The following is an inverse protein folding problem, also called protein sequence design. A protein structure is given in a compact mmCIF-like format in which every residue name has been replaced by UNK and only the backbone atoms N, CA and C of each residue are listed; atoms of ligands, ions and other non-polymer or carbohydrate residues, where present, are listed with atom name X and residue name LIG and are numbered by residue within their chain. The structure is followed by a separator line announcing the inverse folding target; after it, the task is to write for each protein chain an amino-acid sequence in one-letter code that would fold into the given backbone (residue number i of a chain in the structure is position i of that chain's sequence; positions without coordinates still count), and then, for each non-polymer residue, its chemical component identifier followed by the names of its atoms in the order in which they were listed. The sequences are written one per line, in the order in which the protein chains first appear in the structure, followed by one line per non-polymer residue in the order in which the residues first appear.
data_IF_325844629824
#
_entry.id   IF_325844629824
#
_cell.length_a   1.000
_cell.length_b   1.000
_cell.length_c   1.000
_cell.angle_alpha   90.00
_cell.angle_beta   90.00
_cell.angle_gamma   90.00
#
_symmetry.space_group_name_H-M   'P 1'
#
loop_
_entity.id
_entity.type
_entity.pdbx_description
1 polymer ?
#
# COMPACT_ATOMS: atom_id res chain seq x y z
N UNK A 1 -18.52 2.63 1.51
CA UNK A 1 -19.24 2.32 0.59
C UNK A 1 -20.60 3.06 0.83
N UNK A 2 -21.69 3.59 0.29
CA UNK A 2 -22.71 4.29 0.53
C UNK A 2 -23.78 3.26 1.69
N UNK A 3 -23.72 2.34 0.83
CA UNK A 3 -24.71 1.01 1.54
C UNK A 3 -26.20 1.67 1.54
N UNK A 4 -26.77 1.64 2.68
CA UNK A 4 -27.99 2.29 3.09
C UNK A 4 -28.39 3.75 2.79
N UNK A 5 -27.55 4.47 3.15
CA UNK A 5 -27.35 5.94 2.07
C UNK A 5 -27.49 5.90 0.17
N UNK A 6 -27.19 4.97 -0.24
CA UNK A 6 -27.18 4.77 -2.02
C UNK A 6 -28.11 5.89 -2.43
N UNK A 7 -29.55 5.97 -2.06
CA UNK A 7 -30.19 6.68 -2.17
C UNK A 7 -30.13 8.24 -1.90
N UNK A 8 -28.95 8.55 -1.19
CA UNK A 8 -28.34 10.11 -0.96
C UNK A 8 -27.83 10.57 -2.54
N UNK A 9 -26.98 9.81 -3.24
CA UNK A 9 -26.60 10.00 -4.63
C UNK A 9 -27.93 10.58 -5.00
N UNK A 10 -28.56 9.83 -5.54
CA UNK A 10 -30.06 9.94 -6.66
C UNK A 10 -30.69 10.79 -5.98
N UNK A 11 -30.65 11.03 -4.85
CA UNK A 11 -31.05 12.53 -4.09
C UNK A 11 -30.46 14.04 -4.75
N UNK A 12 -29.16 13.87 -4.82
CA UNK A 12 -28.22 15.04 -5.29
C UNK A 12 -28.67 15.02 -6.25
N UNK A 13 -28.21 13.92 -7.22
CA UNK A 13 -28.02 14.32 -8.65
C UNK A 13 -29.62 14.90 -9.42
N UNK A 14 -30.80 14.83 -8.69
CA UNK A 14 -32.20 15.03 -8.46
C UNK A 14 -31.93 16.19 -8.68
N UNK A 15 -31.15 17.32 -7.96
CA UNK A 15 -30.94 18.28 -7.88
C UNK A 15 -29.74 19.11 -8.46
N UNK A 16 -28.76 18.65 -8.71
CA UNK A 16 -27.83 18.85 -9.65
C UNK A 16 -27.39 17.17 -10.25
N UNK A 17 -27.87 17.37 -11.61
CA UNK A 17 -27.44 16.59 -12.56
C UNK A 17 -26.00 16.53 -12.88
N UNK A 18 -25.18 17.52 -12.81
CA UNK A 18 -23.79 17.72 -13.09
C UNK A 18 -23.24 17.04 -11.87
N UNK A 19 -23.50 16.44 -10.79
CA UNK A 19 -22.75 16.44 -9.85
C UNK A 19 -22.01 14.64 -9.88
N UNK A 20 -20.82 14.80 -9.70
CA UNK A 20 -19.94 13.42 -9.90
C UNK A 20 -20.11 12.55 -8.41
N UNK A 21 -20.48 11.35 -8.30
CA UNK A 21 -20.14 10.18 -6.88
C UNK A 21 -18.84 9.51 -7.14
N UNK A 22 -18.11 9.99 -6.39
CA UNK A 22 -16.30 8.49 -6.21
C UNK A 22 -16.60 7.76 -5.30
N UNK A 23 -16.22 6.59 -5.47
CA UNK A 23 -15.51 6.12 -4.36
C UNK A 23 -14.65 5.97 -3.61
N UNK A 24 -14.82 6.08 -2.31
CA UNK A 24 -13.17 6.07 -1.16
C UNK A 24 -12.10 5.63 -1.45
N UNK A 25 -10.71 6.69 -1.79
CA UNK A 25 -9.98 6.53 -1.96
C UNK A 25 -9.39 5.45 -1.37
N UNK A 26 -9.88 5.22 0.06
CA UNK A 26 -8.85 4.02 1.05
C UNK A 26 -9.49 2.48 0.79
N UNK A 27 -11.04 3.09 -0.13
CA UNK A 27 -11.46 1.40 -0.01
C UNK A 27 -10.87 0.73 -1.51
N UNK A 28 -11.07 2.04 -2.37
CA UNK A 28 -10.37 1.66 -3.97
C UNK A 28 -8.64 0.75 -3.88
N UNK A 29 -8.26 1.48 -2.95
CA UNK A 29 -6.24 1.04 -2.34
C UNK A 29 -6.40 -0.35 -1.86
N UNK A 30 -7.68 -0.52 -1.04
CA UNK A 30 -7.36 -1.82 -0.08
C UNK A 30 -8.05 -3.19 -1.49
N UNK A 31 -8.92 -2.52 -2.25
CA UNK A 31 -9.10 -3.30 -3.12
C UNK A 31 -8.29 -3.50 -3.78
N UNK A 32 -7.55 -2.53 -5.09
CA UNK A 32 -6.28 -3.07 -5.62
C UNK A 32 -5.41 -3.65 -4.95
N UNK A 33 -4.75 -3.83 -3.61
CA UNK A 33 -3.96 -4.31 -2.72
C UNK A 33 -4.04 -5.83 -2.48
N UNK A 34 -5.62 -6.25 -2.30
CA UNK A 34 -5.87 -7.70 -2.18
C UNK A 34 -5.68 -8.59 -3.08
N UNK A 35 -5.39 -8.39 -4.39
CA UNK A 35 -4.63 -9.23 -5.24
C UNK A 35 -3.06 -9.36 -5.32
N UNK A 36 -2.99 -10.34 -4.58
CA UNK A 36 -1.52 -11.30 -4.78
C UNK A 36 -1.36 -12.34 -5.18
N UNK A 37 0.22 -12.76 -5.61
CA UNK A 37 0.42 -13.69 -6.11
C UNK A 37 0.21 -15.17 -5.15
N UNK A 38 0.13 -16.44 -5.86
CA UNK A 38 -0.86 -17.48 -4.24
C UNK A 38 0.76 -17.62 -3.43
N UNK A 39 2.25 -17.80 -3.76
CA UNK A 39 3.12 -18.12 -2.87
C UNK A 39 3.27 -16.71 -1.88
N UNK A 40 2.78 -15.69 -2.28
CA UNK A 40 3.15 -14.68 -1.42
C UNK A 40 1.93 -14.46 -0.42
N UNK A 41 0.85 -14.71 -0.74
CA UNK A 41 -0.40 -15.21 -0.52
C UNK A 41 -0.74 -15.77 0.74
N UNK A 42 0.34 -17.40 0.86
CA UNK A 42 0.68 -17.99 1.38
C UNK A 42 1.39 -17.50 2.71
N UNK A 43 2.97 -17.14 1.96
CA UNK A 43 3.56 -16.49 3.22
C UNK A 43 2.55 -15.74 4.18
N UNK A 44 1.72 -14.75 3.58
CA UNK A 44 0.84 -13.55 4.17
C UNK A 44 0.02 -14.19 5.31
N UNK A 45 -0.50 -15.41 4.84
CA UNK A 45 -1.60 -16.32 5.87
C UNK A 45 -0.87 -16.76 6.86
N UNK A 46 0.05 -17.52 6.72
CA UNK A 46 0.92 -18.22 7.28
C UNK A 46 1.85 -17.44 8.50
N UNK A 47 2.02 -15.80 8.26
CA UNK A 47 2.70 -15.28 8.99
C UNK A 47 1.27 -14.44 10.26
N UNK A 48 0.21 -14.16 9.38
CA UNK A 48 -1.58 -14.08 10.36
C UNK A 48 -1.27 -15.35 11.16
N UNK A 49 -1.60 -16.40 10.92
CA UNK A 49 -1.19 -17.64 11.93
C UNK A 49 -0.62 -17.44 12.77
N UNK A 50 0.80 -17.35 12.65
CA UNK A 50 1.77 -17.47 13.10
C UNK A 50 1.46 -16.70 14.82
N UNK A 51 1.13 -15.22 14.20
CA UNK A 51 1.27 -13.71 15.29
C UNK A 51 0.19 -14.18 15.81
N UNK A 52 -1.17 -14.87 14.92
CA UNK A 52 -2.13 -15.37 16.24
C UNK A 52 -1.99 -16.29 17.18
N UNK A 53 -1.11 -17.20 16.86
CA UNK A 53 -0.74 -18.25 17.63
C UNK A 53 -0.18 -17.94 19.18
N UNK A 54 1.00 -17.00 18.69
CA UNK A 54 1.21 -16.22 19.87
C UNK A 54 0.18 -15.27 20.73
N UNK A 55 -0.45 -14.55 20.19
CA UNK A 55 -1.82 -13.81 21.05
C UNK A 55 -2.82 -14.55 20.85
N UNK A 56 -3.04 -15.87 21.04
CA UNK A 56 -4.51 -16.06 21.15
C UNK A 56 -4.34 -16.62 22.72
N UNK A 57 -3.37 -16.91 23.16
CA UNK A 57 -3.69 -17.23 24.94
C UNK A 57 -2.99 -15.66 25.42
N UNK A 58 -3.31 -15.68 26.67
CA UNK A 58 -2.79 -14.47 27.35
C UNK A 58 -1.27 -15.02 27.76
N UNK A 59 -1.34 -16.58 28.36
CA UNK A 59 0.11 -17.04 28.36
C UNK A 59 1.52 -16.35 27.43
N UNK A 60 0.88 -16.93 26.47
CA UNK A 60 2.04 -17.60 25.13
C UNK A 60 2.60 -15.75 25.14
N UNK A 61 1.52 -14.91 24.74
CA UNK A 61 1.87 -13.45 24.55
C UNK A 61 2.86 -12.93 25.59
N UNK A 62 2.44 -13.33 26.75
CA UNK A 62 3.45 -12.57 28.15
C UNK A 62 4.51 -13.71 27.81
N UNK A 63 4.72 -14.58 27.86
CA UNK A 63 6.26 -15.49 27.83
C UNK A 63 6.55 -14.78 26.44
N UNK A 64 6.53 -14.58 25.25
CA UNK A 64 6.88 -14.28 23.94
C UNK A 64 7.55 -12.38 24.75
N UNK A 65 6.75 -11.79 25.14
CA UNK A 65 7.02 -10.39 25.84
C UNK A 65 8.59 -11.00 26.70
N UNK A 66 8.52 -11.51 27.35
CA UNK A 66 9.52 -12.04 28.43
C UNK A 66 10.91 -12.27 27.57
N UNK A 67 10.48 -13.29 26.77
CA UNK A 67 11.59 -13.73 25.60
C UNK A 67 12.17 -12.65 25.10
N UNK A 68 11.24 -11.73 24.22
CA UNK A 68 11.66 -10.23 23.78
C UNK A 68 12.59 -9.16 24.43
N UNK A 69 12.12 -9.06 25.74
CA UNK A 69 12.98 -9.02 26.94
C UNK A 69 14.54 -8.59 27.36
N UNK A 70 14.44 -10.11 27.14
CA UNK A 70 15.87 -11.01 27.41
C UNK A 70 16.89 -11.09 26.38
N UNK A 71 16.26 -10.87 24.67
CA UNK A 71 16.83 -10.85 23.90
C UNK A 71 17.11 -9.64 23.34
N UNK A 72 16.54 -8.34 24.33
CA UNK A 72 17.32 -7.02 24.51
C UNK A 72 16.31 -6.31 22.96
N UNK A 73 14.98 -7.38 22.21
CA UNK A 73 14.17 -5.91 21.41
C UNK A 73 13.51 -5.04 21.93
N UNK A 74 14.07 -4.57 20.53
CA UNK A 74 12.86 -2.86 20.93
C UNK A 74 11.86 -3.37 20.91
N UNK A 75 11.26 -4.34 20.87
CA UNK A 75 9.64 -4.47 20.61
C UNK A 75 9.06 -5.91 21.70
N UNK A 76 8.64 -6.01 22.90
CA UNK A 76 8.03 -6.36 23.28
C UNK A 76 6.90 -7.46 23.21
N UNK A 77 6.22 -7.10 21.65
CA UNK A 77 5.08 -7.51 21.70
C UNK A 77 4.47 -7.13 19.80
N UNK A 78 4.03 -8.45 19.51
CA UNK A 78 3.36 -8.82 18.52
C UNK A 78 2.13 -8.20 18.22
N UNK A 79 1.68 -7.40 17.26
CA UNK A 79 0.70 -6.92 17.08
C UNK A 79 -0.54 -7.63 16.42
N UNK A 80 -1.51 -7.86 16.93
CA UNK A 80 -2.65 -8.68 16.35
C UNK A 80 -3.01 -7.88 15.30
N UNK A 81 -3.59 -8.70 14.17
CA UNK A 81 -3.91 -8.48 13.40
C UNK A 81 -5.99 -8.69 13.24
N UNK A 82 -6.61 -8.12 13.02
CA UNK A 82 -8.30 -7.68 12.44
C UNK A 82 -8.17 -7.55 10.88
N UNK A 83 -8.95 -8.09 10.23
CA UNK A 83 -9.36 -8.46 9.06
C UNK A 83 -9.56 -7.26 8.35
N UNK A 84 -10.55 -5.99 9.30
CA UNK A 84 -11.17 -5.24 9.20
C UNK A 84 -10.53 -3.98 8.91
N UNK A 85 -9.33 -4.19 8.83
CA UNK A 85 -8.09 -2.46 9.53
C UNK A 85 -7.03 -2.84 8.45
N UNK A 86 -6.79 -3.41 6.90
CA UNK A 86 -5.71 -3.69 5.87
C UNK A 86 -4.58 -2.25 6.61
N UNK A 87 -4.70 -1.49 7.16
CA UNK A 87 -3.64 -0.73 7.66
C UNK A 87 -2.69 -1.15 8.57
N UNK A 88 -3.39 -1.94 9.38
CA UNK A 88 -2.90 -2.98 10.88
C UNK A 88 -2.09 -4.27 10.24
N UNK A 89 -2.07 -4.39 9.10
CA UNK A 89 -1.52 -5.36 7.94
C UNK A 89 -0.25 -5.15 8.20
N UNK A 90 0.31 -4.01 7.44
CA UNK A 90 1.69 -3.73 7.30
C UNK A 90 2.60 -3.43 8.35
N UNK A 91 1.66 -3.22 9.66
CA UNK A 91 2.43 -2.55 10.59
C UNK A 91 2.96 -3.88 11.55
N UNK A 92 1.62 -4.82 11.72
CA UNK A 92 2.14 -6.63 11.95
C UNK A 92 3.08 -7.29 11.66
N UNK A 93 3.24 -7.10 10.12
CA UNK A 93 4.17 -8.40 9.20
C UNK A 93 5.72 -7.27 9.42
N UNK A 94 5.75 -5.93 9.83
CA UNK A 94 6.93 -5.22 10.08
C UNK A 94 7.52 -5.73 11.28
N UNK A 95 6.38 -5.44 12.22
CA UNK A 95 6.84 -5.77 13.79
C UNK A 95 7.11 -7.75 13.69
N UNK A 96 6.70 -8.51 13.12
CA UNK A 96 6.92 -9.74 12.52
C UNK A 96 7.93 -9.67 11.98
N UNK A 97 8.55 -9.20 11.54
CA UNK A 97 9.69 -9.80 10.89
C UNK A 97 11.29 -8.76 11.67
N UNK A 98 11.16 -7.98 12.09
CA UNK A 98 11.73 -7.28 13.30
C UNK A 98 12.11 -8.67 14.03
N UNK A 99 10.90 -9.33 15.01
CA UNK A 99 10.60 -9.60 16.06
C UNK A 99 11.19 -10.98 14.98
N UNK A 100 11.60 -11.69 14.10
CA UNK A 100 11.46 -12.60 13.80
C UNK A 100 12.66 -14.18 14.42
N UNK A 101 13.67 -13.58 14.72
CA UNK A 101 14.65 -14.76 15.84
C UNK A 101 14.28 -14.73 17.05
N UNK A 102 13.11 -13.86 17.81
CA UNK A 102 12.37 -14.11 18.81
C UNK A 102 11.25 -15.24 18.97
N UNK A 103 11.02 -14.83 17.57
CA UNK A 103 9.69 -15.91 17.38
C UNK A 103 10.03 -17.19 16.83
N UNK A 104 11.23 -17.71 15.88
CA UNK A 104 11.92 -18.73 15.69
C UNK A 104 12.32 -19.53 17.18
N UNK A 105 12.70 -18.24 18.35
CA UNK A 105 13.06 -19.64 19.23
C UNK A 105 11.63 -19.71 20.46
N UNK A 106 10.77 -18.71 20.08
CA UNK A 106 9.81 -19.18 20.67
C UNK A 106 8.89 -20.31 20.57
N UNK A 107 9.31 -20.80 18.74
CA UNK A 107 8.50 -22.15 18.45
C UNK A 107 9.54 -23.08 18.30
N UNK A 108 11.06 -23.18 19.05
CA UNK A 108 11.90 -24.50 19.15
C UNK A 108 11.31 -25.61 19.65
N UNK A 109 10.76 -25.32 21.06
CA UNK A 109 9.47 -26.46 21.79
C UNK A 109 8.44 -26.12 21.68
N UNK A 110 7.71 -25.52 20.84
CA UNK A 110 6.19 -25.70 20.25
C UNK A 110 6.30 -26.71 19.58
N UNK A 111 4.62 -27.24 19.67
CA UNK A 111 4.36 -27.82 18.14
C UNK A 111 3.22 -27.46 17.18
N UNK A 112 3.94 -25.84 17.10
CA UNK A 112 2.87 -25.13 16.16
C UNK A 112 3.82 -25.54 14.58
N UNK A 113 2.57 -25.82 13.92
CA UNK A 113 2.99 -26.40 12.49
C UNK A 113 3.97 -25.40 11.58
N UNK A 114 3.65 -24.55 11.86
CA UNK A 114 4.44 -23.15 10.66
C UNK A 114 5.99 -22.90 11.72
N UNK A 115 6.22 -23.84 12.73
CA UNK A 115 8.10 -23.27 13.41
C UNK A 115 8.85 -23.48 12.18
N UNK A 116 9.02 -24.03 11.41
CA UNK A 116 9.81 -24.75 10.17
C UNK A 116 9.97 -23.04 9.13
N UNK A 117 9.22 -22.74 9.00
CA UNK A 117 9.10 -21.04 8.01
C UNK A 117 9.72 -20.34 8.47
N UNK A 118 10.42 -20.27 10.10
CA UNK A 118 11.40 -19.13 10.61
C UNK A 118 12.57 -19.86 10.68
N UNK A 119 13.15 -20.50 9.96
CA UNK A 119 14.47 -21.31 9.44
C UNK A 119 14.33 -21.35 8.23
N UNK A 120 13.58 -20.67 7.33
CA UNK A 120 13.61 -21.32 5.44
C UNK A 120 13.85 -19.63 5.00
N UNK A 121 15.33 -19.48 4.07
CA UNK A 121 15.26 -18.75 3.69
C UNK A 121 14.03 -17.96 2.59
N UNK A 122 13.90 -18.55 1.87
CA UNK A 122 13.06 -18.34 0.88
C UNK A 122 11.33 -17.67 1.46
N UNK A 123 11.19 -17.89 2.45
CA UNK A 123 9.97 -17.80 3.16
C UNK A 123 10.24 -16.44 4.01
N UNK A 124 11.75 -15.91 4.81
CA UNK A 124 11.89 -14.71 5.08
C UNK A 124 12.00 -13.89 4.50
N UNK A 125 12.71 -14.07 3.27
CA UNK A 125 12.63 -13.28 2.34
C UNK A 125 11.36 -12.38 1.75
N UNK A 126 10.35 -12.96 1.57
CA UNK A 126 9.12 -13.15 0.74
C UNK A 126 7.98 -12.28 1.68
N UNK A 127 8.59 -12.72 3.19
CA UNK A 127 7.89 -12.28 4.58
C UNK A 127 8.89 -10.55 4.77
N UNK A 128 10.13 -10.31 4.07
CA UNK A 128 10.66 -9.53 4.21
C UNK A 128 9.88 -7.94 3.66
N UNK A 129 9.64 -8.68 2.42
CA UNK A 129 9.31 -7.81 1.19
C UNK A 129 7.64 -7.45 1.40
N UNK A 130 6.91 -8.44 1.86
CA UNK A 130 5.61 -8.14 2.76
C UNK A 130 5.96 -6.81 3.29
N UNK A 131 6.12 -6.95 4.16
CA UNK A 131 7.03 -5.78 5.22
C UNK A 131 7.17 -4.59 4.89
N UNK A 132 7.73 -4.48 3.40
CA UNK A 132 8.57 -3.47 3.13
C UNK A 132 6.69 -2.89 1.96
N UNK A 133 6.54 -4.13 1.85
CA UNK A 133 5.59 -3.17 0.38
C UNK A 133 4.15 -2.97 1.22
N UNK A 134 4.12 -3.60 2.28
CA UNK A 134 2.64 -3.10 3.24
C UNK A 134 2.62 -1.92 3.81
N UNK A 135 4.07 -1.20 3.94
CA UNK A 135 4.68 -0.06 4.86
C UNK A 135 4.26 0.51 3.73
N UNK A 136 4.92 0.59 2.05
CA UNK A 136 4.91 1.47 1.70
C UNK A 136 3.03 1.57 1.18
N UNK A 137 2.00 0.90 1.24
CA UNK A 137 0.56 0.81 1.05
C UNK A 137 0.17 1.40 2.45
N UNK A 138 0.55 0.95 3.24
CA UNK A 138 -0.35 1.89 4.52
C UNK A 138 0.34 3.31 4.32
N UNK A 139 1.35 4.05 4.11
CA UNK A 139 2.18 5.38 3.81
C UNK A 139 1.09 5.95 2.71
N UNK A 140 1.21 5.19 1.41
CA UNK A 140 0.09 5.83 0.29
C UNK A 140 -1.39 6.11 1.11
N UNK A 141 -1.96 5.00 1.70
CA UNK A 141 -3.42 5.26 2.60
C UNK A 141 -3.65 5.94 3.20
N UNK A 142 -2.26 6.52 4.21
CA UNK A 142 -2.80 7.84 5.05
C UNK A 142 -2.09 9.03 4.64
N UNK A 143 -1.78 9.36 2.98
CA UNK A 143 -1.44 10.45 2.21
C UNK A 143 -2.99 10.29 1.69
N UNK A 144 -3.46 9.36 1.62
CA UNK A 144 -5.24 9.56 0.68
C UNK A 144 -6.50 10.26 1.99
N UNK A 145 -5.90 10.58 3.29
CA UNK A 145 -6.80 10.19 4.15
C UNK A 145 -6.43 11.97 4.97
N UNK A 146 -7.72 12.72 5.36
CA UNK A 146 -7.57 13.87 6.26
C UNK A 146 -8.56 14.90 5.36
N UNK A 147 -8.66 15.81 5.99
CA UNK A 147 -9.97 17.57 5.48
C UNK A 147 -8.95 17.66 4.31
N UNK A 148 -7.86 18.13 4.48
CA UNK A 148 -6.85 18.93 3.03
C UNK A 148 -6.63 17.92 2.05
N UNK A 149 -7.22 16.83 1.94
CA UNK A 149 -6.65 16.45 0.68
C UNK A 149 -7.76 16.10 -0.49
N UNK A 150 -7.68 16.90 -1.88
CA UNK A 150 -8.58 16.92 -3.10
C UNK A 150 -8.43 15.81 -3.65
N UNK A 151 -8.95 15.65 -4.91
CA UNK A 151 -9.07 14.65 -5.81
C UNK A 151 -7.97 14.40 -6.47
N UNK A 152 -7.01 15.89 -6.66
CA UNK A 152 -6.06 15.75 -7.17
C UNK A 152 -4.90 15.45 -6.62
N UNK A 153 -5.12 15.63 -5.31
CA UNK A 153 -3.64 15.08 -4.53
C UNK A 153 -3.85 13.52 -4.29
N UNK A 154 -4.82 13.03 -4.42
CA UNK A 154 -4.82 11.38 -4.24
C UNK A 154 -4.72 11.18 -6.04
N UNK A 155 -4.72 11.70 -6.85
CA UNK A 155 -4.18 11.10 -8.08
C UNK A 155 -3.00 11.49 -8.60
N UNK A 156 -2.47 12.52 -7.81
CA UNK A 156 -0.94 12.53 -7.83
C UNK A 156 -0.25 11.36 -6.84
N UNK A 157 -0.29 10.94 -5.89
CA UNK A 157 -0.05 10.15 -4.86
C UNK A 157 -0.23 8.85 -5.75
N UNK A 158 -1.35 8.52 -5.86
CA UNK A 158 -1.78 7.19 -6.76
C UNK A 158 -0.83 6.93 -7.88
N UNK A 159 -0.74 8.07 -8.79
CA UNK A 159 0.54 8.16 -9.99
C UNK A 159 1.95 8.12 -9.72
N UNK A 160 2.23 8.58 -8.79
CA UNK A 160 3.90 8.60 -8.45
C UNK A 160 3.69 7.36 -7.40
N UNK A 161 2.55 6.45 -7.08
CA UNK A 161 2.67 5.29 -6.30
C UNK A 161 2.85 4.21 -7.59
N UNK A 162 1.89 4.46 -8.60
CA UNK A 162 2.20 3.16 -10.22
C UNK A 162 3.90 3.74 -10.69
N UNK A 163 4.07 4.67 -10.67
CA UNK A 163 5.94 5.16 -11.53
C UNK A 163 6.57 4.29 -10.47
N UNK A 164 6.74 4.55 -9.51
CA UNK A 164 7.45 3.89 -8.32
C UNK A 164 7.37 2.21 -8.27
N UNK A 165 6.03 1.76 -8.47
CA UNK A 165 6.43 -0.05 -9.10
C UNK A 165 6.45 -0.14 -9.64
N UNK A 166 6.71 0.50 -11.28
CA UNK A 166 7.21 -0.11 -12.49
C UNK A 166 8.56 0.52 -11.90
N UNK A 167 9.34 1.26 -11.87
CA UNK A 167 10.54 1.49 -11.70
C UNK A 167 11.06 0.21 -10.53
N UNK A 168 10.66 -0.06 -9.00
CA UNK A 168 10.76 -1.33 -8.36
C UNK A 168 10.94 -2.40 -9.13
N UNK A 169 10.08 -2.58 -9.88
CA UNK A 169 10.26 -3.70 -10.78
C UNK A 169 11.46 -3.94 -11.50
N UNK A 170 12.02 -2.68 -12.31
CA UNK A 170 13.33 -2.61 -12.82
C UNK A 170 14.48 -3.20 -12.37
N UNK A 171 14.45 -2.11 -10.72
CA UNK A 171 15.48 -2.56 -9.91
C UNK A 171 15.70 -4.02 -9.43
N UNK A 172 14.53 -4.48 -8.90
CA UNK A 172 14.32 -6.39 -9.20
C UNK A 172 14.73 -6.66 -10.52
N UNK A 173 14.74 -6.80 -11.41
CA UNK A 173 15.56 -7.33 -12.53
C UNK A 173 16.59 -7.48 -12.46
N UNK A 174 17.53 -5.81 -11.68
CA UNK A 174 18.99 -5.78 -11.82
C UNK A 174 19.40 -6.33 -10.61
N UNK A 175 18.49 -7.10 -9.64
CA UNK A 175 18.91 -7.37 -8.79
C UNK A 175 19.23 -6.41 -7.59
N UNK A 176 18.65 -5.31 -7.29
CA UNK A 176 18.68 -4.58 -6.68
C UNK A 176 17.26 -4.35 -5.65
N UNK A 177 17.49 -4.38 -4.56
CA UNK A 177 16.49 -4.30 -3.36
C UNK A 177 16.42 -2.95 -2.94
N UNK A 178 16.98 -1.88 -2.80
CA UNK A 178 17.01 -0.72 -1.76
C UNK A 178 15.97 -0.10 -1.97
N UNK A 179 14.53 -0.41 -2.43
CA UNK A 179 12.96 -0.01 -2.27
C UNK A 179 12.49 -0.29 -1.42
N UNK A 180 13.00 -1.69 -1.02
CA UNK A 180 12.76 -2.90 0.67
C UNK A 180 13.66 -2.84 1.30
N UNK A 181 13.61 -1.72 2.45
CA UNK A 181 14.47 -1.54 3.42
C UNK A 181 14.83 -2.68 4.16
N UNK A 182 13.81 -4.06 4.20
CA UNK A 182 13.72 -5.18 5.51
C UNK A 182 14.57 -6.12 4.24
N UNK A 183 13.86 -5.74 3.05
CA UNK A 183 14.47 -7.76 2.32
C UNK A 183 16.27 -7.14 1.82
N UNK A 184 16.11 -5.71 1.73
CA UNK A 184 17.89 -5.36 1.14
C UNK A 184 18.35 -5.65 2.57
N UNK A 185 18.39 -5.61 3.96
CA UNK A 185 19.10 -5.53 5.40
C UNK A 185 19.18 -6.87 5.14
N UNK A 186 18.22 -7.85 4.92
CA UNK A 186 18.15 -9.35 5.28
C UNK A 186 19.13 -9.73 4.39
N UNK A 187 18.94 -9.97 3.06
CA UNK A 187 19.74 -10.17 1.56
C UNK A 187 21.15 -9.69 2.09
N UNK A 188 21.79 -9.12 2.70
CA UNK A 188 22.78 -8.34 3.26
C UNK A 188 23.97 -8.63 4.23
N UNK A 189 22.91 -9.04 5.17
CA UNK A 189 23.29 -9.91 6.66
C UNK A 189 23.10 -11.38 6.18
N UNK A 190 22.61 -12.52 5.39
CA UNK A 190 22.79 -13.44 5.04
C UNK A 190 23.81 -13.76 4.17
N UNK A 191 24.30 -12.39 3.31
CA UNK A 191 25.38 -13.04 2.20
C UNK A 191 24.70 -13.27 0.96
N UNK A 192 23.29 -13.76 0.68
CA UNK A 192 22.60 -14.28 -0.09
C UNK A 192 22.20 -13.11 -1.28
N UNK A 193 22.02 -14.12 -2.35
CA UNK A 193 21.13 -13.49 -3.67
C UNK A 193 19.45 -13.82 -3.51
N UNK A 194 18.38 -13.36 -3.69
CA UNK A 194 17.51 -13.97 -4.17
C UNK A 194 17.05 -15.26 -5.05
N UNK A 195 16.64 -16.39 -4.89
CA UNK A 195 16.00 -17.28 -5.50
C UNK A 195 15.37 -16.47 -6.81
N UNK A 196 15.91 -17.42 -7.84
CA UNK A 196 14.36 -16.49 -9.36
C UNK A 196 13.21 -16.79 -8.75
N UNK A 197 12.86 -17.64 -8.24
CA UNK A 197 11.48 -18.04 -7.81
C UNK A 197 10.60 -16.86 -6.81
N UNK A 198 11.39 -16.64 -5.92
CA UNK A 198 11.32 -15.22 -5.08
C UNK A 198 11.23 -14.31 -6.20
N UNK A 199 12.07 -14.00 -6.79
CA UNK A 199 12.31 -12.56 -7.56
C UNK A 199 11.23 -12.61 -8.41
N UNK A 200 10.96 -13.53 -9.01
CA UNK A 200 9.67 -13.60 -9.73
C UNK A 200 8.05 -13.33 -9.29
N UNK A 201 8.10 -14.04 -7.96
CA UNK A 201 6.59 -13.82 -7.26
C UNK A 201 6.96 -12.21 -6.78
N UNK A 202 8.02 -11.72 -6.42
CA UNK A 202 7.88 -9.93 -5.96
C UNK A 202 7.69 -9.32 -7.29
N UNK A 203 8.42 -9.51 -8.73
CA UNK A 203 7.50 -8.95 -9.72
C UNK A 203 6.43 -8.93 -10.27
N UNK A 204 5.73 -10.26 -10.19
CA UNK A 204 4.62 -10.41 -10.88
C UNK A 204 3.44 -9.70 -9.30
N UNK A 205 3.79 -9.58 -8.51
CA UNK A 205 3.27 -8.41 -7.31
C UNK A 205 3.28 -7.53 -7.48
N UNK A 206 4.18 -7.05 -7.73
CA UNK A 206 4.43 -5.31 -8.11
C UNK A 206 4.11 -5.11 -9.66
N UNK A 207 3.83 -5.89 -10.76
CA UNK A 207 3.05 -5.33 -12.01
C UNK A 207 1.27 -5.34 -11.77
N UNK A 208 0.98 -6.62 -10.68
CA UNK A 208 -0.48 -7.16 -10.62
C UNK A 208 -0.59 -5.85 -9.69
N UNK A 209 0.29 -5.20 -8.62
CA UNK A 209 -0.24 -4.01 -7.81
C UNK A 209 -0.15 -3.03 -8.95
N UNK A 210 0.19 -2.28 -9.59
CA UNK A 210 0.18 -1.19 -10.54
C UNK A 210 -0.55 -1.67 -11.51
N UNK A 211 -1.37 -2.59 -11.96
CA UNK A 211 -1.78 -2.88 -12.90
C UNK A 211 -3.32 -2.66 -12.54
N UNK A 212 -4.07 -3.25 -10.97
CA UNK A 212 -4.86 -2.91 -10.11
C UNK A 212 -4.81 -1.61 -9.56
N UNK A 213 -4.15 -1.12 -9.10
CA UNK A 213 -3.94 1.10 -8.84
C UNK A 213 -4.61 1.55 -10.05
N UNK A 214 -4.18 1.45 -11.46
CA UNK A 214 -4.68 1.91 -12.66
C UNK A 214 -5.90 1.95 -12.96
N UNK A 215 -6.29 0.13 -12.49
CA UNK A 215 -7.74 -0.14 -13.06
C UNK A 215 -8.68 0.56 -11.82
N UNK A 216 -8.05 0.23 -10.64
CA UNK A 216 -9.28 1.42 -9.59
C UNK A 216 -9.17 2.65 -9.18
N UNK A 217 -8.01 3.56 -10.23
CA UNK A 217 -7.61 4.78 -10.30
C UNK A 217 -7.47 4.84 -11.32
N UNK A 218 -8.33 5.38 -12.42
CA UNK A 218 -8.05 5.70 -13.38
C UNK A 218 -7.54 7.31 -13.40
N UNK A 219 -6.71 7.28 -14.70
CA UNK A 219 -6.11 8.46 -14.99
C UNK A 219 -7.20 9.77 -15.08
N UNK A 220 -6.92 11.12 -14.66
CA UNK A 220 -7.60 12.00 -14.78
C UNK A 220 -7.90 12.46 -16.20
N UNK A 221 -9.18 13.13 -16.30
CA UNK A 221 -9.46 13.47 -17.77
C UNK A 221 -8.25 14.52 -17.81
N UNK A 222 -7.78 14.83 -19.32
CA UNK A 222 -7.44 15.94 -19.04
C UNK A 222 -8.29 17.57 -19.39
N UNK A 223 -9.20 17.02 -19.73
CA UNK A 223 -9.95 18.35 -19.60
C UNK A 223 -10.31 19.70 -18.13
N UNK A 224 -9.56 18.44 -17.14
CA UNK A 224 -9.77 18.82 -15.50
C UNK A 224 -8.58 19.47 -15.29
N UNK A 225 -7.66 19.37 -16.89
CA UNK A 225 -6.14 19.84 -16.28
C UNK A 225 -5.72 21.16 -15.73
N UNK A 226 -7.30 22.87 -16.48
CA UNK A 226 -7.47 23.66 -15.94
C UNK A 226 -8.18 24.39 -14.58
N UNK A 227 -8.29 22.71 -14.07
CA UNK A 227 -8.56 23.45 -12.15
C UNK A 227 -7.37 23.45 -11.74
N UNK A 228 -6.83 22.21 -11.94
CA UNK A 228 -4.93 22.17 -11.57
C UNK A 228 -3.82 22.97 -11.44
N UNK A 229 -3.84 23.93 -12.99
CA UNK A 229 -3.09 24.74 -13.40
C UNK A 229 -3.83 25.57 -14.46
N UNK A 230 -4.47 26.87 -13.96
CA UNK A 230 -5.61 28.17 -15.04
C UNK A 230 -4.41 28.50 -15.65
N UNK A 231 -3.06 28.20 -15.60
CA UNK A 231 -2.13 29.49 -16.25
C UNK A 231 -1.63 28.39 -17.08
N UNK A 232 -1.95 27.45 -17.50
CA UNK A 232 -1.19 26.26 -18.41
C UNK A 232 -2.41 25.73 -19.06
N UNK A 233 -3.13 26.29 -20.10
CA UNK A 233 -4.39 26.31 -20.85
C UNK A 233 -3.97 25.27 -21.69
N UNK A 234 -4.70 23.83 -21.82
CA UNK A 234 -4.59 23.15 -22.88
C UNK A 234 -6.30 22.98 -23.60
N UNK A 235 -5.84 22.98 -25.33
CA UNK A 235 -6.95 22.33 -25.74
C UNK A 235 -8.33 21.67 -25.63
N UNK A 236 -8.16 20.73 -24.77
CA UNK A 236 -8.41 19.47 -24.66
C UNK A 236 -9.60 20.59 -23.26
N UNK A 237 -8.85 21.24 -22.32
CA UNK A 237 -9.36 22.02 -21.47
C UNK A 237 -10.38 23.00 -22.06
N UNK A 238 -10.59 23.84 -22.83
CA UNK A 238 -11.04 24.59 -23.42
C UNK A 238 -12.73 23.83 -23.96
N UNK A 239 -12.30 22.61 -24.29
CA UNK A 239 -13.56 21.81 -25.54
C UNK A 239 -14.97 22.04 -24.54
N UNK A 240 -14.63 21.85 -23.13
CA UNK A 240 -16.23 21.89 -21.87
C UNK A 240 -16.26 22.88 -21.47
N UNK A 241 -15.76 23.92 -21.64
CA UNK A 241 -16.36 25.02 -21.29
C UNK A 241 -16.94 26.25 -22.04
N UNK A 242 -17.86 27.07 -21.75
CA UNK A 242 -18.43 28.18 -22.32
C UNK A 242 -18.01 28.88 -23.12
N UNK A 243 -18.13 29.33 -24.25
CA UNK A 243 -17.21 30.17 -24.61
C UNK A 243 -16.47 31.60 -23.82
N UNK A 244 -17.85 32.22 -23.17
CA UNK A 244 -17.95 32.91 -21.81
C UNK A 244 -16.09 32.18 -21.19
N UNK A 245 -16.41 31.66 -20.67
CA UNK A 245 -15.26 30.53 -19.51
C UNK A 245 -14.19 30.11 -20.47
N UNK A 246 -14.24 29.84 -21.41
CA UNK A 246 -12.81 30.12 -22.29
C UNK A 246 -12.20 31.15 -22.52
N UNK A 247 -12.86 32.59 -22.67
CA UNK A 247 -12.16 33.78 -22.19
C UNK A 247 -11.69 34.44 -21.15
N UNK A 248 -12.41 33.84 -20.29
CA UNK A 248 -12.43 34.15 -18.89
C UNK A 248 -10.63 33.42 -18.21
N UNK A 249 -10.67 32.12 -18.70
CA UNK A 249 -9.58 31.37 -18.38
C UNK A 249 -8.22 31.77 -19.34
N UNK A 250 -8.40 32.15 -20.47
CA UNK A 250 -7.39 32.91 -21.30
C UNK A 250 -6.87 33.76 -20.76
N UNK A 251 -7.86 34.50 -20.62
CA UNK A 251 -7.36 36.00 -19.72
C UNK A 251 -6.32 35.27 -18.61
N UNK A 252 -7.16 34.68 -17.68
CA UNK A 252 -6.17 33.98 -16.62
C UNK A 252 -5.03 33.70 -16.48
N UNK A 253 -4.26 32.83 -17.94
CA UNK A 253 -3.74 32.07 -17.97
C UNK A 253 -2.79 33.59 -18.67
N UNK A 254 -2.81 34.57 -18.79
CA UNK A 254 -1.45 35.42 -19.62
C UNK A 254 -1.54 36.37 -17.79
N UNK A 255 -2.64 36.38 -17.18
CA UNK A 255 -1.91 36.66 -15.66
C UNK A 255 -1.22 36.30 -14.89
N UNK A 256 0.23 37.36 -15.21
CA UNK A 256 1.22 36.84 -14.78
C UNK A 256 1.52 37.51 -12.72
N UNK A 257 0.43 38.37 -13.01
CA UNK A 257 0.28 38.89 -11.30
C UNK A 257 0.10 37.50 -10.17
N UNK A 258 -1.13 37.12 -10.89
CA UNK A 258 -1.60 35.66 -9.88
C UNK A 258 -0.68 34.79 -10.35
N UNK A 259 0.22 34.70 -10.79
CA UNK A 259 1.26 33.00 -11.12
C UNK A 259 2.52 33.08 -10.10
N UNK A 260 2.05 32.98 -8.96
CA UNK A 260 3.14 32.90 -7.81
C UNK A 260 3.57 32.20 -7.43
#
# INVERSE_FOLDING_TARGET
MLGQHSGVVSRVKAVAPLASSVHCSIHREALAAKKMPLELKTVLDQAVKAVNFIKSRPLQSRLFGVLCGEMGSNHKQLLLHTEVRWLSRGKMLTRLFELRDEVRLFFLNSKFELAHCFNDFEWLAKLAYLADIFSHLNSLNLALQGSAVSVFKVQHKVEATIRKLAQWKKRVDQGNYDSFENMSDFLTKEETRLPNTVTNAVKEHLEGLKTQLREYFPALDAQCSWIENPFEVQDEALAVLSAKEQDGLLDLSCDTALKL
#
